data_IF_061062073620
#
_entry.id   IF_061062073620
#
_cell.length_a   1.000
_cell.length_b   1.000
_cell.length_c   1.000
_cell.angle_alpha   90.00
_cell.angle_beta   90.00
_cell.angle_gamma   90.00
#
_symmetry.space_group_name_H-M   'P 1'
#
loop_
_entity.id
_entity.type
_entity.pdbx_description
1 polymer ?
#
# COMPACT_ATOMS: atom_id res chain seq x y z
N UNK A 1 -6.36 -36.42 4.92
CA UNK A 1 -6.47 -35.08 3.90
C UNK A 1 -5.07 -33.60 4.14
N UNK A 2 -4.93 -33.92 3.09
CA UNK A 2 -4.06 -32.39 2.84
C UNK A 2 -4.42 -31.43 2.75
N UNK A 3 -5.14 -30.72 3.67
CA UNK A 3 -6.26 -29.44 3.43
C UNK A 3 -4.35 -28.18 3.20
N UNK A 4 -3.43 -28.12 2.87
CA UNK A 4 -2.39 -26.71 2.71
C UNK A 4 -3.41 -25.60 1.94
N UNK A 5 -4.26 -24.95 3.61
CA UNK A 5 -4.74 -24.09 3.33
C UNK A 5 -3.43 -23.21 3.10
N UNK A 6 -2.62 -23.10 2.09
CA UNK A 6 -1.99 -21.91 1.05
C UNK A 6 -2.45 -21.16 0.28
N UNK A 7 -3.04 -20.11 0.71
CA UNK A 7 -4.20 -18.70 -0.03
C UNK A 7 -2.69 -18.56 -0.58
N UNK A 8 -2.74 -18.30 -2.18
CA UNK A 8 -2.26 -17.82 -3.16
C UNK A 8 -2.52 -16.24 -3.45
N UNK A 9 -2.13 -15.41 -2.27
CA UNK A 9 -2.76 -13.65 -2.36
C UNK A 9 -2.40 -13.49 -3.78
N UNK A 10 -2.26 -14.16 -4.67
CA UNK A 10 -1.69 -13.26 -6.14
C UNK A 10 -3.06 -13.42 -7.03
N UNK A 11 -3.57 -15.10 -6.70
CA UNK A 11 -4.63 -15.36 -7.17
C UNK A 11 -6.30 -15.09 -6.53
N UNK A 12 -6.05 -15.13 -5.18
CA UNK A 12 -6.87 -14.83 -4.36
C UNK A 12 -6.68 -14.19 -2.74
N UNK A 13 -7.77 -12.66 -2.89
CA UNK A 13 -8.03 -11.90 -1.95
C UNK A 13 -9.08 -12.10 -1.12
N UNK A 14 -9.02 -12.85 0.23
CA UNK A 14 -10.22 -13.46 0.57
C UNK A 14 -11.50 -11.97 1.23
N UNK A 15 -10.74 -10.82 1.14
CA UNK A 15 -11.26 -9.40 1.81
C UNK A 15 -12.13 -8.47 0.78
N UNK A 16 -11.73 -8.62 -0.72
CA UNK A 16 -11.76 -7.96 -1.64
C UNK A 16 -11.47 -8.53 -2.98
N UNK A 17 -12.71 -8.69 -4.07
CA UNK A 17 -12.51 -9.17 -4.99
C UNK A 17 -11.69 -8.53 -6.05
N UNK A 18 -10.65 -9.41 -6.75
CA UNK A 18 -10.12 -8.76 -7.70
C UNK A 18 -10.72 -8.13 -8.93
N UNK A 19 -10.66 -6.88 -9.26
CA UNK A 19 -11.62 -6.41 -10.50
C UNK A 19 -10.79 -6.69 -11.77
N UNK A 20 -11.36 -7.07 -12.51
CA UNK A 20 -10.78 -6.57 -14.20
C UNK A 20 -10.35 -5.20 -14.45
N UNK A 21 -9.30 -5.12 -14.72
CA UNK A 21 -8.83 -3.58 -15.54
C UNK A 21 -7.97 -4.04 -16.65
N UNK A 22 -7.42 -3.08 -18.03
CA UNK A 22 -6.40 -2.83 -18.60
C UNK A 22 -5.24 -2.72 -18.39
N UNK A 23 -4.31 -2.87 -19.04
CA UNK A 23 -2.88 -2.73 -18.74
C UNK A 23 -2.57 -1.29 -18.78
N UNK A 24 -1.72 -0.61 -17.94
CA UNK A 24 -1.76 1.07 -17.99
C UNK A 24 -0.33 1.03 -18.59
N UNK A 25 0.09 2.04 -19.59
CA UNK A 25 1.30 2.76 -19.55
C UNK A 25 1.50 3.80 -19.24
N UNK A 26 2.15 4.51 -18.53
CA UNK A 26 2.26 5.89 -17.92
C UNK A 26 3.47 6.30 -17.50
N UNK A 27 4.07 7.39 -17.48
CA UNK A 27 5.13 7.95 -16.40
C UNK A 27 4.96 8.76 -15.59
N UNK A 28 5.60 8.58 -14.37
CA UNK A 28 5.63 8.95 -12.72
C UNK A 28 7.06 10.02 -12.38
N UNK A 29 7.13 10.48 -11.66
CA UNK A 29 7.30 11.51 -10.47
C UNK A 29 8.23 10.17 -9.62
N UNK A 30 7.09 9.37 -9.28
CA UNK A 30 7.48 8.54 -7.85
C UNK A 30 6.59 7.43 -8.19
N UNK A 31 7.26 6.13 -8.10
CA UNK A 31 6.03 4.86 -7.71
C UNK A 31 6.96 4.67 -6.29
N UNK A 32 5.75 4.30 -5.76
CA UNK A 32 5.21 3.85 -4.33
C UNK A 32 5.04 2.71 -4.75
N UNK A 33 6.11 1.66 -4.19
CA UNK A 33 5.99 -0.31 -4.15
C UNK A 33 5.63 -0.27 -2.56
N UNK A 34 4.36 -0.94 -2.59
CA UNK A 34 3.14 -1.25 -1.57
C UNK A 34 2.56 -0.06 -0.51
N UNK A 35 1.27 -0.74 -0.28
CA UNK A 35 -0.15 0.22 0.46
C UNK A 35 0.38 0.09 1.89
N UNK A 36 1.30 0.07 2.54
CA UNK A 36 1.78 -0.46 4.10
C UNK A 36 2.06 0.95 4.74
N UNK A 37 2.89 1.13 5.97
CA UNK A 37 3.04 1.77 6.60
C UNK A 37 4.20 2.79 6.56
N UNK A 38 5.09 2.37 5.37
CA UNK A 38 6.30 3.09 4.48
C UNK A 38 5.72 3.84 3.48
N UNK A 39 4.72 3.12 2.92
CA UNK A 39 4.31 3.32 1.17
C UNK A 39 3.46 4.71 1.68
N UNK A 40 2.17 4.65 3.06
CA UNK A 40 1.34 5.88 3.59
C UNK A 40 2.38 7.06 3.87
N UNK A 41 3.02 6.80 4.51
CA UNK A 41 4.35 8.06 5.04
C UNK A 41 4.56 8.35 3.60
N UNK A 42 5.13 7.67 2.52
CA UNK A 42 5.82 8.11 1.52
C UNK A 42 5.02 9.21 1.06
N UNK A 43 3.50 8.45 0.76
CA UNK A 43 2.53 9.90 -0.27
C UNK A 43 2.32 10.90 0.72
N UNK A 44 2.16 10.81 1.87
CA UNK A 44 1.69 11.91 2.63
C UNK A 44 2.94 13.30 2.58
N UNK A 45 4.19 12.70 2.70
CA UNK A 45 5.42 13.68 2.62
C UNK A 45 5.77 13.95 1.06
N UNK A 46 5.23 13.44 0.29
CA UNK A 46 5.12 13.41 -1.08
C UNK A 46 3.75 14.61 -1.52
N UNK A 47 3.11 14.66 -1.00
CA UNK A 47 1.75 15.49 -0.98
C UNK A 47 2.01 16.88 -0.54
N UNK A 48 2.83 17.19 0.83
CA UNK A 48 3.47 17.69 1.90
C UNK A 48 4.41 18.45 1.10
N UNK A 49 5.53 17.71 -0.25
CA UNK A 49 6.04 18.44 -0.63
C UNK A 49 5.92 19.27 -1.85
N UNK A 50 4.21 19.37 -2.56
CA UNK A 50 3.99 19.15 -3.70
C UNK A 50 4.32 18.18 -4.94
N UNK A 51 4.68 17.29 -4.96
CA UNK A 51 4.49 16.33 -5.67
C UNK A 51 3.19 15.19 -5.66
N UNK A 52 2.79 15.64 -6.91
CA UNK A 52 1.21 15.35 -6.76
C UNK A 52 1.51 14.08 -8.16
N UNK A 53 2.73 13.66 -8.97
CA UNK A 53 2.50 12.65 -9.69
C UNK A 53 2.94 11.25 -9.45
N UNK A 54 2.38 10.85 -8.61
CA UNK A 54 3.03 9.57 -7.84
C UNK A 54 1.77 8.41 -7.97
N UNK A 55 2.18 7.12 -7.71
CA UNK A 55 1.28 5.84 -7.56
C UNK A 55 1.94 5.23 -6.35
N UNK A 56 0.65 4.51 -5.76
CA UNK A 56 1.03 3.50 -5.03
C UNK A 56 0.97 2.10 -5.86
N UNK A 57 1.23 1.44 -6.04
CA UNK A 57 1.48 -0.42 -6.58
C UNK A 57 1.44 -1.57 -5.61
N UNK A 58 0.12 -1.98 -4.97
CA UNK A 58 -0.14 -2.35 -3.59
C UNK A 58 -0.82 -4.10 -4.57
N UNK A 59 0.04 -4.75 -3.82
CA UNK A 59 -0.26 -6.41 -3.94
C UNK A 59 -1.85 -6.17 -3.47
N UNK A 60 -1.97 -6.13 -2.40
CA UNK A 60 -3.21 -6.32 -1.69
C UNK A 60 -4.71 -5.31 -2.54
N UNK A 61 -5.71 -5.82 -1.87
CA UNK A 61 -7.19 -5.10 -2.81
C UNK A 61 -7.11 -4.09 -1.74
N UNK A 62 -6.31 -3.22 -1.02
CA UNK A 62 -6.34 -2.38 0.02
C UNK A 62 -5.20 -2.07 0.34
N UNK A 63 -4.89 -0.44 1.24
CA UNK A 63 -4.27 0.11 1.93
C UNK A 63 -4.29 -0.61 2.82
N UNK A 64 -3.18 -1.16 3.71
CA UNK A 64 -2.74 -1.60 4.99
C UNK A 64 -1.64 -2.33 5.72
N UNK A 65 -1.03 -3.27 4.37
CA UNK A 65 0.04 -4.42 4.26
C UNK A 65 -0.55 -5.20 5.50
N UNK A 66 0.35 -5.11 6.84
CA UNK A 66 0.50 -6.52 7.99
C UNK A 66 -1.24 -6.53 8.28
N UNK A 67 -1.69 -5.55 8.20
CA UNK A 67 -2.96 -4.81 9.07
C UNK A 67 -4.14 -4.89 8.41
N UNK A 68 -4.35 -5.02 6.94
CA UNK A 68 -4.96 -5.72 5.41
C UNK A 68 -4.74 -6.89 5.91
N UNK A 69 -3.55 -8.02 5.84
CA UNK A 69 -3.66 -9.28 5.26
C UNK A 69 -4.14 -10.23 6.84
N UNK A 70 -3.75 -9.16 8.66
CA UNK A 70 -3.80 -9.75 9.75
C UNK A 70 -5.33 -9.59 10.14
N UNK A 71 -6.03 -10.04 9.76
CA UNK A 71 -7.95 -9.55 10.58
C UNK A 71 -8.01 -11.61 10.94
N UNK A 72 -7.64 -11.81 12.06
CA UNK A 72 -8.07 -12.74 12.83
C UNK A 72 -8.34 -12.75 13.82
N UNK A 73 -9.07 -13.11 15.21
CA UNK A 73 -9.61 -12.75 15.90
C UNK A 73 -8.49 -12.78 17.13
N UNK A 74 -8.45 -11.78 18.08
CA UNK A 74 -7.27 -11.33 18.16
C UNK A 74 -5.85 -11.07 18.28
N UNK A 75 -5.54 -10.49 16.87
CA UNK A 75 -4.91 -9.78 16.48
C UNK A 75 -4.25 -8.91 17.36
N UNK A 76 -3.58 -8.29 17.45
CA UNK A 76 -3.11 -6.78 18.52
C UNK A 76 -1.67 -6.69 17.98
N UNK A 77 -1.17 -5.19 17.77
CA UNK A 77 -0.09 -4.97 17.75
C UNK A 77 0.64 -5.25 19.33
N UNK A 78 2.00 -5.66 19.49
CA UNK A 78 2.85 -5.87 20.25
C UNK A 78 3.85 -5.05 20.70
N UNK A 79 3.47 -3.63 20.00
CA UNK A 79 4.17 -2.25 19.86
C UNK A 79 3.74 -1.57 20.86
N UNK A 80 3.72 -0.33 21.81
CA UNK A 80 3.15 0.11 21.90
C UNK A 80 2.70 1.54 20.83
N UNK A 81 1.56 1.46 20.99
CA UNK A 81 0.31 2.24 20.10
C UNK A 81 0.93 3.48 19.41
N UNK A 82 1.37 4.45 20.92
CA UNK A 82 1.02 5.85 20.71
C UNK A 82 2.77 6.07 20.35
N UNK A 83 3.51 5.46 19.69
CA UNK A 83 4.79 5.20 19.32
C UNK A 83 4.40 4.08 18.06
N UNK A 84 4.26 3.56 17.95
CA UNK A 84 3.97 2.41 16.30
C UNK A 84 2.88 3.29 15.59
N UNK A 85 1.38 3.99 16.12
CA UNK A 85 1.20 4.88 14.85
C UNK A 85 1.46 5.99 14.14
N UNK A 86 1.56 5.77 13.25
CA UNK A 86 2.12 7.56 12.61
C UNK A 86 1.16 8.62 12.40
N UNK A 87 1.48 9.56 12.46
CA UNK A 87 0.25 11.08 11.96
C UNK A 87 -0.53 11.12 13.25
N UNK A 88 -0.73 10.52 14.47
CA UNK A 88 -1.49 11.16 15.22
C UNK A 88 -1.86 12.19 15.45
N UNK A 89 -0.78 13.16 15.38
CA UNK A 89 -1.02 14.72 15.62
C UNK A 89 -1.73 15.36 14.48
N UNK A 90 -1.21 14.84 12.90
CA UNK A 90 -2.09 15.20 12.05
C UNK A 90 -3.15 14.22 11.77
N UNK A 91 -3.63 13.37 12.47
CA UNK A 91 -5.33 13.65 12.60
C UNK A 91 -5.64 13.27 13.39
N UNK A 92 -5.50 14.12 14.82
CA UNK A 92 -5.79 14.27 15.66
C UNK A 92 -6.36 13.37 16.47
N UNK A 93 -5.82 12.43 16.40
CA UNK A 93 -6.49 11.30 16.78
C UNK A 93 -5.81 10.55 18.38
N UNK A 94 -5.75 9.66 19.03
CA UNK A 94 -4.81 8.47 19.83
C UNK A 94 -5.51 7.15 19.77
N UNK A 95 -4.65 6.42 20.11
CA UNK A 95 -5.16 4.81 19.97
C UNK A 95 -5.87 4.60 21.74
N UNK A 96 -7.02 3.61 21.40
CA UNK A 96 -7.80 3.50 22.44
C UNK A 96 -6.89 2.46 23.53
N UNK A 97 -5.79 1.95 23.40
CA UNK A 97 -5.36 1.42 24.30
C UNK A 97 -3.35 1.59 24.03
N UNK A 98 -3.06 0.78 25.12
CA UNK A 98 -1.37 0.98 24.76
C UNK A 98 -1.12 0.36 23.64
N UNK A 99 -1.48 -1.39 23.53
CA UNK A 99 -1.40 -2.16 22.90
C UNK A 99 -2.73 -2.60 21.77
N UNK A 100 -3.07 -1.52 20.65
CA UNK A 100 -4.14 -1.52 20.05
C UNK A 100 -4.35 -2.50 19.10
N UNK A 101 -5.41 -3.06 18.97
CA UNK A 101 -6.09 -4.32 18.22
C UNK A 101 -5.77 -3.97 16.84
N UNK A 102 -5.81 -4.94 15.83
CA UNK A 102 -5.40 -4.91 14.71
C UNK A 102 -6.52 -4.12 13.53
N UNK A 103 -7.67 -4.53 14.15
CA UNK A 103 -8.44 -3.82 13.24
C UNK A 103 -9.11 -2.20 14.11
N UNK A 104 -8.29 -1.59 15.06
CA UNK A 104 -8.20 -0.21 15.16
C UNK A 104 -7.41 0.35 14.31
N UNK A 105 -6.45 -0.25 14.34
CA UNK A 105 -5.07 0.05 13.71
C UNK A 105 -5.46 -0.32 11.88
N UNK A 106 -6.18 -0.84 11.56
CA UNK A 106 -6.64 -0.97 10.08
C UNK A 106 -7.53 0.32 9.90
N UNK A 107 -8.50 0.07 10.97
CA UNK A 107 -9.41 1.28 10.97
C UNK A 107 -8.36 2.91 10.55
N UNK A 108 -7.70 3.08 11.55
CA UNK A 108 -6.82 4.15 11.40
C UNK A 108 -5.89 4.42 10.23
N UNK A 109 -5.59 3.34 9.55
CA UNK A 109 -4.83 3.50 8.23
C UNK A 109 -5.96 3.97 7.01
N UNK A 110 -7.54 3.42 7.13
CA UNK A 110 -8.08 3.44 5.85
C UNK A 110 -8.06 5.26 6.44
N UNK A 111 -8.63 5.74 7.89
CA UNK A 111 -8.98 7.05 7.65
C UNK A 111 -7.76 8.27 6.80
N UNK A 112 -6.41 7.25 7.15
CA UNK A 112 -5.60 8.14 6.56
C UNK A 112 -5.43 8.05 4.95
N UNK A 113 -5.89 6.99 4.75
CA UNK A 113 -5.56 7.06 3.38
C UNK A 113 -7.03 7.87 2.30
N UNK A 114 -7.70 7.70 3.29
CA UNK A 114 -9.37 8.31 2.61
C UNK A 114 -9.45 10.04 2.95
N UNK A 115 -8.24 10.80 4.00
CA UNK A 115 -8.26 12.07 4.46
C UNK A 115 -7.21 12.10 2.97
N UNK A 116 -5.99 11.42 2.77
CA UNK A 116 -5.09 12.29 1.62
C UNK A 116 -5.43 11.32 0.38
N UNK A 117 -6.73 11.13 0.23
CA UNK A 117 -6.89 10.29 -0.92
C UNK A 117 -6.12 9.71 -1.89
N UNK A 118 -5.25 8.72 -1.38
CA UNK A 118 -4.46 7.89 -2.00
C UNK A 118 -5.48 6.86 -2.66
N UNK A 119 -6.22 5.94 -2.68
CA UNK A 119 -7.34 5.23 -3.02
C UNK A 119 -7.52 5.42 -4.61
N UNK A 120 -7.66 6.91 -5.34
CA UNK A 120 -7.72 7.03 -6.30
C UNK A 120 -6.60 7.24 -7.22
N UNK A 121 -5.17 7.38 -6.82
CA UNK A 121 -3.50 7.18 -7.57
C UNK A 121 -3.37 5.95 -7.11
N UNK A 122 -3.83 4.56 -6.52
CA UNK A 122 -3.36 3.20 -6.00
C UNK A 122 -3.65 2.34 -7.22
N UNK A 123 -2.62 1.64 -7.69
CA UNK A 123 -3.07 0.47 -8.16
C UNK A 123 -3.09 -0.68 -7.53
N UNK A 124 -4.55 -0.98 -7.22
CA UNK A 124 -3.97 -2.62 -6.15
C UNK A 124 -5.00 -3.70 -7.10
N UNK A 125 -4.44 -4.94 -6.42
CA UNK A 125 -4.33 -6.05 -6.71
C UNK A 125 -3.32 -6.25 -7.79
N UNK A 126 -1.91 -5.32 -7.63
CA UNK A 126 -0.88 -5.60 -8.47
C UNK A 126 0.54 -5.53 -8.10
N UNK A 127 1.01 -6.53 -8.62
CA UNK A 127 1.82 -7.51 -7.95
C UNK A 127 3.35 -6.85 -9.11
N UNK A 128 3.98 -6.45 -8.60
CA UNK A 128 5.13 -5.70 -8.97
C UNK A 128 6.31 -7.53 -9.76
N UNK A 129 5.91 -7.44 -11.16
CA UNK A 129 7.04 -8.67 -11.13
C UNK A 129 8.41 -8.31 -11.89
N UNK A 130 8.68 -7.04 -12.18
CA UNK A 130 10.18 -6.17 -12.47
C UNK A 130 10.32 -4.77 -12.44
N UNK A 131 11.33 -4.75 -11.78
CA UNK A 131 12.13 -3.19 -11.62
C UNK A 131 13.56 -3.12 -12.15
N UNK A 132 13.59 -2.52 -13.58
CA UNK A 132 14.79 -2.14 -13.89
C UNK A 132 14.97 -0.58 -14.10
N UNK A 133 16.57 -0.51 -13.74
CA UNK A 133 16.59 0.89 -14.47
C UNK A 133 16.97 0.81 -15.76
N UNK A 134 16.51 1.76 -16.51
CA UNK A 134 16.98 2.32 -18.41
C UNK A 134 17.78 3.46 -17.97
N UNK A 135 19.39 3.06 -18.34
CA UNK A 135 19.80 4.22 -18.90
C UNK A 135 19.72 5.05 -19.73
N UNK A 136 19.20 4.74 -20.74
CA UNK A 136 18.62 5.60 -21.75
C UNK A 136 17.92 6.55 -21.25
N UNK A 137 16.68 6.64 -21.39
CA UNK A 137 15.84 7.14 -20.62
C UNK A 137 15.39 7.95 -18.84
N UNK A 138 16.40 7.37 -18.44
CA UNK A 138 17.06 7.74 -16.65
C UNK A 138 15.54 7.68 -16.04
N UNK A 139 14.98 6.25 -16.63
CA UNK A 139 13.61 5.94 -15.23
C UNK A 139 13.91 4.58 -15.11
N UNK A 140 13.34 4.21 -13.90
CA UNK A 140 12.82 2.94 -13.84
C UNK A 140 11.56 2.56 -14.25
N UNK A 141 11.63 1.43 -14.92
CA UNK A 141 10.63 0.36 -15.94
C UNK A 141 10.73 -0.45 -14.97
N UNK A 142 9.51 -0.55 -14.50
CA UNK A 142 8.09 -1.11 -13.06
C UNK A 142 7.22 -1.86 -14.23
N UNK A 143 7.44 -2.98 -14.13
CA UNK A 143 5.99 -3.97 -14.41
C UNK A 143 5.31 -5.01 -13.82
N UNK A 144 4.38 -5.46 -13.91
CA UNK A 144 3.27 -5.52 -13.04
C UNK A 144 2.68 -7.30 -13.82
N UNK A 145 2.00 -7.86 -12.99
CA UNK A 145 1.46 -9.19 -13.25
C UNK A 145 0.23 -8.79 -13.72
N UNK A 146 -0.20 -7.48 -14.21
CA UNK A 146 -1.19 -6.84 -15.23
C UNK A 146 -1.27 -6.09 -16.11
N UNK A 147 0.52 -6.74 -16.55
CA UNK A 147 1.00 -6.28 -17.91
C UNK A 147 1.12 -4.67 -17.84
N UNK A 148 1.24 -3.59 -16.58
CA UNK A 148 1.44 -2.03 -16.71
C UNK A 148 3.09 -2.25 -17.19
N UNK A 149 3.29 -0.73 -17.88
CA UNK A 149 4.11 -0.21 -17.84
C UNK A 149 4.27 0.43 -17.51
N UNK A 150 4.86 0.59 -16.18
CA UNK A 150 5.18 2.21 -16.11
C UNK A 150 7.03 3.14 -15.25
N UNK A 151 6.61 4.09 -16.42
CA UNK A 151 8.46 4.57 -15.85
C UNK A 151 8.10 5.75 -14.99
N UNK A 152 9.19 5.71 -13.96
CA UNK A 152 9.20 6.53 -12.99
C UNK A 152 10.95 7.12 -12.67
N UNK A 153 10.57 8.08 -12.66
CA UNK A 153 12.03 8.69 -11.71
C UNK A 153 12.51 8.03 -10.63
N UNK A 154 11.83 8.03 -9.63
CA UNK A 154 12.24 7.49 -8.32
C UNK A 154 11.07 6.56 -8.10
N UNK A 155 11.93 4.84 -7.01
CA UNK A 155 11.37 4.04 -6.71
C UNK A 155 11.03 4.40 -5.09
N UNK A 156 10.33 4.33 -4.46
CA UNK A 156 10.08 4.02 -2.96
C UNK A 156 10.01 2.93 -2.89
N UNK A 157 10.56 1.85 -1.84
CA UNK A 157 10.09 0.87 -1.31
C UNK A 157 9.99 0.60 0.18
#
# INVERSE_FOLDING_TARGET
PEDNFVYDTREHDPFTPIQPRDAIDEDLDVAILGGGWTGILAGFHLKNAGVTNFRHIEHAGGFGGTWYWNRYPGIQCDNDAYCYLPLLEEMGTLPSKKFADGLEIYEYIQTIVDKYGFRENALLHTEIIGLEWQEDIKRWLVTTNRGDTIRARNVIM
#
